data_IF_499989799096
#
_entry.id   IF_499989799096
#
_cell.length_a   1.000
_cell.length_b   1.000
_cell.length_c   1.000
_cell.angle_alpha   90.00
_cell.angle_beta   90.00
_cell.angle_gamma   90.00
#
_symmetry.space_group_name_H-M   'P 1'
#
loop_
_entity.id
_entity.type
_entity.pdbx_description
1 polymer ?
#
# COMPACT_ATOMS: atom_id res chain seq x y z
N UNK A 1 121.68 15.56 -30.23
CA UNK A 1 120.96 14.37 -29.43
C UNK A 1 121.64 13.25 -29.70
N UNK A 2 121.49 12.37 -28.51
CA UNK A 2 121.86 11.00 -28.95
C UNK A 2 120.52 9.96 -28.91
N UNK A 3 120.22 9.10 -30.23
CA UNK A 3 119.54 8.20 -30.43
C UNK A 3 118.33 7.91 -29.34
N UNK A 4 119.28 7.42 -28.39
CA UNK A 4 118.86 7.01 -26.80
C UNK A 4 117.79 8.24 -25.99
N UNK A 5 118.27 9.48 -25.96
CA UNK A 5 117.78 10.47 -25.59
C UNK A 5 116.77 10.88 -25.72
N UNK A 6 116.20 10.51 -27.53
CA UNK A 6 114.72 11.05 -28.41
C UNK A 6 114.16 9.72 -28.49
N UNK A 7 114.59 8.34 -28.45
CA UNK A 7 113.90 7.01 -28.27
C UNK A 7 112.88 7.41 -26.68
N UNK A 8 113.39 8.09 -25.67
CA UNK A 8 113.06 7.99 -24.11
C UNK A 8 112.18 8.85 -24.02
N UNK A 9 112.15 10.03 -24.95
CA UNK A 9 111.41 11.24 -24.77
C UNK A 9 110.27 11.30 -24.39
N UNK A 10 109.18 12.35 -23.12
CA UNK A 10 108.70 11.66 -22.34
C UNK A 10 107.32 11.70 -23.21
N UNK A 11 107.45 12.62 -24.53
CA UNK A 11 106.26 13.30 -25.14
C UNK A 11 105.48 11.52 -26.30
N UNK A 12 106.72 10.61 -26.30
CA UNK A 12 105.88 9.24 -26.56
C UNK A 12 104.98 8.58 -25.40
N UNK A 13 105.44 8.54 -24.23
CA UNK A 13 104.59 8.42 -23.37
C UNK A 13 102.95 8.89 -23.40
N UNK A 14 103.50 9.97 -23.68
CA UNK A 14 101.55 11.03 -23.51
C UNK A 14 100.63 10.42 -25.19
N UNK A 15 101.54 10.65 -25.85
CA UNK A 15 100.73 10.12 -27.47
C UNK A 15 100.37 8.31 -27.11
N UNK A 16 100.99 7.64 -26.55
CA UNK A 16 100.58 6.28 -26.45
C UNK A 16 99.52 6.33 -25.42
N UNK A 17 99.25 7.52 -24.39
CA UNK A 17 98.25 7.66 -23.21
C UNK A 17 97.39 7.94 -24.50
N UNK A 18 97.13 8.90 -24.48
CA UNK A 18 96.01 9.76 -25.74
C UNK A 18 95.19 8.15 -26.90
N UNK A 19 96.39 7.35 -27.55
CA UNK A 19 95.95 6.32 -28.42
C UNK A 19 95.10 5.97 -27.75
N UNK A 20 95.11 5.00 -26.40
CA UNK A 20 94.35 4.20 -25.54
C UNK A 20 93.53 5.32 -25.31
N UNK A 21 92.94 6.48 -24.69
CA UNK A 21 91.84 7.22 -24.75
C UNK A 21 90.73 7.24 -26.02
N UNK A 22 91.46 7.15 -27.11
CA UNK A 22 90.82 6.71 -28.65
C UNK A 22 89.67 5.38 -28.16
N UNK A 23 90.08 4.37 -27.95
CA UNK A 23 89.46 3.60 -27.84
C UNK A 23 88.07 3.73 -26.68
N UNK A 24 87.88 4.65 -26.14
CA UNK A 24 87.00 5.07 -24.87
C UNK A 24 85.39 5.73 -25.56
N UNK A 25 84.47 4.18 -25.13
CA UNK A 25 83.31 4.48 -25.93
C UNK A 25 82.40 5.99 -25.75
N UNK A 26 82.74 6.62 -24.87
CA UNK A 26 82.43 8.23 -24.76
C UNK A 26 82.50 8.77 -26.04
N UNK A 27 83.50 9.08 -26.96
CA UNK A 27 83.81 9.34 -28.10
C UNK A 27 83.09 9.29 -28.99
N UNK A 28 82.22 8.03 -28.94
CA UNK A 28 81.82 7.70 -29.79
C UNK A 28 79.40 7.95 -29.69
N UNK A 29 79.26 8.73 -28.51
CA UNK A 29 78.49 9.21 -28.34
C UNK A 29 77.39 9.50 -29.06
N UNK A 30 76.21 9.41 -29.60
CA UNK A 30 75.19 9.85 -30.65
C UNK A 30 75.15 11.53 -30.46
N UNK A 31 75.29 11.80 -29.17
CA UNK A 31 75.17 13.29 -29.05
C UNK A 31 76.23 14.49 -30.03
N UNK A 32 77.59 13.45 -29.91
CA UNK A 32 78.47 13.78 -30.87
C UNK A 32 78.53 13.95 -32.04
N UNK A 33 78.04 13.01 -32.67
CA UNK A 33 77.73 12.46 -33.91
C UNK A 33 76.69 13.46 -34.65
N UNK A 34 75.63 14.07 -34.06
CA UNK A 34 74.73 14.42 -33.98
C UNK A 34 74.70 15.95 -34.23
N UNK A 35 76.64 16.74 -33.76
CA UNK A 35 76.77 17.60 -33.81
C UNK A 35 77.89 17.79 -34.97
N UNK A 36 78.33 18.23 -36.19
CA UNK A 36 79.45 18.42 -36.85
C UNK A 36 80.53 18.81 -36.81
N UNK A 37 80.50 20.20 -35.93
CA UNK A 37 81.64 20.59 -35.11
C UNK A 37 82.36 19.55 -34.38
N UNK A 38 81.16 18.88 -33.15
CA UNK A 38 82.41 18.32 -32.24
C UNK A 38 82.72 16.97 -32.51
N UNK A 39 82.10 16.37 -33.50
CA UNK A 39 82.55 15.21 -34.24
C UNK A 39 84.01 15.53 -35.26
N UNK A 40 83.94 16.68 -35.84
CA UNK A 40 85.18 17.53 -37.09
C UNK A 40 86.14 17.26 -35.80
N UNK A 41 86.05 18.18 -34.35
CA UNK A 41 86.49 18.12 -33.55
C UNK A 41 87.37 17.36 -32.93
N UNK A 42 86.61 16.17 -32.65
CA UNK A 42 86.95 14.68 -32.11
C UNK A 42 88.00 14.19 -33.27
N UNK A 43 87.63 13.72 -34.63
CA UNK A 43 88.28 13.34 -35.52
C UNK A 43 89.55 13.89 -36.07
N UNK A 44 89.52 15.41 -35.71
CA UNK A 44 90.84 16.07 -35.76
C UNK A 44 92.23 16.14 -34.88
N UNK A 45 91.39 16.26 -33.96
CA UNK A 45 92.19 15.46 -32.56
C UNK A 45 93.12 14.26 -32.66
N UNK A 46 92.36 13.33 -32.77
CA UNK A 46 92.89 12.04 -33.09
C UNK A 46 93.91 11.54 -34.31
N UNK A 47 93.48 12.61 -35.50
CA UNK A 47 94.41 12.44 -36.50
C UNK A 47 95.68 12.89 -36.78
N UNK A 48 95.76 13.85 -35.65
CA UNK A 48 96.68 14.43 -35.48
C UNK A 48 98.00 14.05 -34.79
N UNK A 49 97.25 13.26 -33.38
CA UNK A 49 98.16 12.24 -32.74
C UNK A 49 98.78 11.40 -33.70
N UNK A 50 97.96 10.55 -34.21
CA UNK A 50 98.05 9.44 -35.38
C UNK A 50 99.15 9.83 -36.21
N UNK A 51 99.11 10.73 -36.60
CA UNK A 51 100.22 11.94 -37.37
C UNK A 51 101.41 12.03 -36.96
N UNK A 52 101.40 12.53 -35.50
CA UNK A 52 102.78 12.77 -34.55
C UNK A 52 103.49 11.32 -34.01
N UNK A 53 102.72 10.40 -33.57
CA UNK A 53 102.95 9.34 -33.50
C UNK A 53 104.04 8.56 -34.54
N UNK A 54 103.36 8.66 -35.80
CA UNK A 54 104.01 8.15 -37.24
C UNK A 54 104.90 8.82 -37.64
N UNK A 55 105.13 10.05 -37.22
CA UNK A 55 106.23 10.67 -37.37
C UNK A 55 107.25 10.58 -36.40
N UNK A 56 106.95 10.50 -35.51
CA UNK A 56 108.07 10.07 -34.41
C UNK A 56 108.77 8.89 -34.88
N UNK A 57 108.15 7.85 -34.87
CA UNK A 57 108.78 7.02 -35.67
C UNK A 57 109.40 6.61 -36.63
N UNK A 58 109.19 7.28 -37.52
CA UNK A 58 109.68 7.19 -39.00
C UNK A 58 110.98 8.53 -39.24
N UNK A 59 110.88 9.31 -38.16
CA UNK A 59 112.24 10.56 -38.75
C UNK A 59 113.61 10.20 -37.46
N UNK A 60 114.06 10.29 -38.24
CA UNK A 60 115.58 9.76 -37.62
C UNK A 60 116.34 10.69 -36.10
N UNK A 61 116.39 10.49 -35.17
CA UNK A 61 116.84 11.33 -34.15
C UNK A 61 117.92 12.90 -34.55
N UNK A 62 118.66 12.85 -35.70
CA UNK A 62 119.64 13.53 -36.00
C UNK A 62 118.66 15.02 -36.42
N UNK A 63 117.73 14.78 -37.06
CA UNK A 63 116.81 15.44 -37.93
C UNK A 63 115.53 16.45 -37.13
N UNK A 64 115.51 15.91 -35.53
CA UNK A 64 114.40 16.69 -35.15
C UNK A 64 115.04 17.71 -33.92
N UNK A 65 114.64 18.54 -33.97
CA UNK A 65 114.62 20.04 -32.86
C UNK A 65 113.78 20.13 -31.61
N UNK A 66 114.96 19.81 -30.79
CA UNK A 66 114.41 19.40 -29.07
C UNK A 66 113.13 20.24 -28.75
N UNK A 67 114.06 21.48 -28.67
CA UNK A 67 112.84 22.82 -28.27
C UNK A 67 111.65 22.69 -28.76
N UNK A 68 110.95 21.64 -29.90
CA UNK A 68 110.22 22.20 -30.89
C UNK A 68 109.35 21.20 -29.95
N UNK A 69 110.24 19.38 -30.08
CA UNK A 69 109.69 18.87 -29.13
C UNK A 69 108.86 18.78 -27.43
N UNK A 70 109.68 19.35 -26.79
CA UNK A 70 109.38 19.92 -25.58
C UNK A 70 108.00 21.00 -25.85
N UNK A 71 107.94 21.73 -27.01
CA UNK A 71 106.55 22.47 -26.97
C UNK A 71 105.72 21.82 -27.37
N UNK A 72 105.34 20.78 -28.38
CA UNK A 72 104.87 19.88 -28.78
C UNK A 72 104.30 19.11 -27.54
N UNK A 73 105.16 18.30 -26.22
CA UNK A 73 104.86 18.10 -24.81
C UNK A 73 104.11 18.80 -24.12
N UNK A 74 104.16 20.17 -24.04
CA UNK A 74 103.41 20.53 -23.59
C UNK A 74 101.96 20.77 -23.94
N UNK A 75 101.68 20.94 -25.22
CA UNK A 75 100.25 21.03 -25.97
C UNK A 75 100.02 19.58 -25.82
N UNK A 76 100.56 18.62 -26.22
CA UNK A 76 99.88 17.01 -25.57
C UNK A 76 99.70 17.15 -24.39
N UNK A 77 100.43 17.36 -23.52
CA UNK A 77 99.64 17.59 -22.11
C UNK A 77 98.56 18.35 -21.64
N UNK A 78 98.22 19.36 -22.27
CA UNK A 78 97.38 20.06 -22.21
C UNK A 78 95.66 19.54 -22.57
N UNK A 79 95.83 18.94 -23.74
CA UNK A 79 95.39 17.97 -24.70
C UNK A 79 94.77 16.91 -24.21
N UNK A 80 95.61 15.69 -23.21
CA UNK A 80 95.30 14.66 -22.33
C UNK A 80 94.44 15.43 -21.37
N UNK A 81 94.70 16.83 -20.54
CA UNK A 81 93.61 17.03 -19.59
C UNK A 81 92.16 17.51 -20.23
N UNK A 82 92.18 18.07 -21.08
CA UNK A 82 90.73 18.16 -21.62
C UNK A 82 89.88 17.36 -22.02
N UNK A 83 90.94 16.12 -22.28
CA UNK A 83 90.32 14.92 -22.59
C UNK A 83 89.84 14.36 -21.91
N UNK A 84 90.92 14.11 -20.34
CA UNK A 84 90.13 13.53 -19.45
C UNK A 84 88.96 14.01 -18.05
N UNK A 85 89.13 15.85 -18.78
CA UNK A 85 88.16 16.59 -18.53
C UNK A 85 86.82 16.21 -18.81
N UNK A 86 86.80 16.02 -20.35
CA UNK A 86 85.73 15.33 -21.02
C UNK A 86 85.07 14.25 -20.26
N UNK A 87 85.97 12.84 -20.30
CA UNK A 87 85.42 11.93 -19.95
C UNK A 87 84.87 11.90 -18.70
N UNK A 88 85.24 12.74 -18.07
CA UNK A 88 84.44 13.03 -16.62
C UNK A 88 82.98 13.66 -16.53
N UNK A 89 82.93 14.35 -17.54
CA UNK A 89 82.38 15.53 -17.49
C UNK A 89 81.09 15.45 -18.30
N UNK A 90 81.45 15.07 -19.71
CA UNK A 90 80.68 15.17 -20.76
C UNK A 90 80.43 16.13 -21.45
N UNK A 91 81.43 17.62 -20.80
CA UNK A 91 80.56 18.80 -21.96
C UNK A 91 81.25 18.89 -23.22
N UNK A 92 81.33 19.16 -24.62
CA UNK A 92 81.45 19.33 -25.30
C UNK A 92 82.53 20.84 -25.49
N UNK A 93 82.50 21.53 -24.61
CA UNK A 93 83.26 22.65 -24.48
C UNK A 93 85.00 21.97 -24.32
N UNK A 94 84.85 21.14 -22.96
CA UNK A 94 86.12 20.29 -23.06
C UNK A 94 87.45 20.11 -24.42
N UNK A 95 86.18 19.34 -25.71
CA UNK A 95 86.54 18.87 -26.66
C UNK A 95 86.95 19.96 -27.29
N UNK A 96 86.03 20.76 -27.32
CA UNK A 96 86.47 22.18 -28.19
C UNK A 96 88.12 22.70 -28.05
N UNK A 97 88.10 22.65 -26.84
CA UNK A 97 89.07 23.56 -25.39
C UNK A 97 90.84 22.44 -26.40
N UNK A 98 90.34 21.19 -26.17
CA UNK A 98 91.31 20.24 -26.40
C UNK A 98 91.57 20.20 -28.26
N UNK A 99 90.97 20.58 -28.88
CA UNK A 99 91.04 21.09 -30.16
C UNK A 99 91.84 22.54 -30.44
N UNK A 100 91.60 22.99 -29.99
CA UNK A 100 92.00 24.74 -29.88
C UNK A 100 93.78 24.48 -29.36
N UNK A 101 94.01 23.42 -28.70
CA UNK A 101 95.48 23.33 -28.25
C UNK A 101 96.47 22.14 -29.35
N UNK A 102 95.42 21.63 -30.63
CA UNK A 102 96.15 21.36 -31.40
C UNK A 102 96.41 22.32 -32.77
N UNK A 103 96.08 23.67 -32.74
CA UNK A 103 96.17 24.40 -33.89
C UNK A 103 97.73 24.74 -33.89
N UNK A 104 98.49 24.93 -32.18
CA UNK A 104 99.55 25.09 -32.25
C UNK A 104 100.46 24.19 -32.48
N UNK A 105 100.24 22.87 -32.44
CA UNK A 105 100.69 21.54 -32.85
C UNK A 105 101.29 21.52 -34.25
N UNK A 106 99.98 22.37 -34.93
CA UNK A 106 100.56 22.17 -36.27
C UNK A 106 101.54 22.93 -36.74
N UNK A 107 101.96 24.46 -35.75
CA UNK A 107 102.85 24.97 -36.29
C UNK A 107 104.08 24.21 -35.85
N UNK A 108 104.50 23.36 -35.33
CA UNK A 108 105.56 23.14 -35.03
C UNK A 108 106.01 21.32 -35.52
N UNK A 109 104.83 20.90 -36.97
CA UNK A 109 104.80 19.82 -37.35
C UNK A 109 105.96 20.13 -38.36
N UNK A 110 107.20 21.21 -38.77
CA UNK A 110 107.98 20.91 -39.74
C UNK A 110 109.31 20.50 -38.83
N UNK A 111 109.01 20.30 -37.55
CA UNK A 111 110.35 20.49 -36.87
C UNK A 111 110.47 18.22 -37.02
N UNK A 112 109.43 17.90 -37.61
CA UNK A 112 109.66 16.17 -38.18
C UNK A 112 109.11 16.32 -39.74
N UNK A 113 110.48 16.24 -40.36
CA UNK A 113 110.44 16.74 -41.60
C UNK A 113 109.41 15.34 -42.27
N UNK A 114 108.71 15.40 -43.22
CA UNK A 114 107.46 14.08 -43.54
C UNK A 114 109.06 13.10 -44.35
N UNK A 115 108.14 11.83 -44.42
CA UNK A 115 109.04 10.88 -45.10
C UNK A 115 108.79 10.90 -46.41
N UNK A 116 107.68 10.10 -46.68
CA UNK A 116 106.92 9.90 -47.62
C UNK A 116 105.23 10.41 -47.97
N UNK A 117 104.81 10.96 -49.53
CA UNK A 117 103.40 10.71 -49.09
C UNK A 117 102.45 9.35 -49.34
N UNK A 118 103.02 8.48 -50.19
CA UNK A 118 102.61 7.19 -50.17
C UNK A 118 102.77 6.23 -49.02
N UNK A 119 102.30 5.62 -48.44
CA UNK A 119 102.48 4.90 -47.06
C UNK A 119 102.83 5.27 -45.95
N UNK A 120 102.99 6.56 -46.38
CA UNK A 120 103.53 7.32 -44.89
C UNK A 120 102.15 8.39 -44.31
N UNK A 121 102.44 8.73 -42.80
CA UNK A 121 101.51 9.50 -42.02
C UNK A 121 100.17 10.07 -42.73
N UNK A 122 100.52 10.62 -43.49
CA UNK A 122 99.70 11.82 -44.43
C UNK A 122 98.80 10.46 -45.29
N UNK A 123 99.13 10.25 -45.94
CA UNK A 123 98.29 9.13 -47.00
C UNK A 123 97.70 7.80 -46.18
N UNK A 124 97.51 7.25 -44.81
CA UNK A 124 97.13 6.44 -43.77
C UNK A 124 95.79 7.37 -43.62
N UNK A 125 96.09 8.60 -43.36
CA UNK A 125 95.00 9.60 -42.62
C UNK A 125 93.99 9.88 -43.94
N UNK A 126 94.04 10.10 -44.95
CA UNK A 126 93.89 10.26 -46.69
C UNK A 126 92.48 9.37 -46.50
N UNK A 127 93.36 7.96 -46.59
CA UNK A 127 92.63 6.39 -46.75
C UNK A 127 91.65 6.44 -45.38
N UNK A 128 91.73 6.84 -44.75
CA UNK A 128 90.73 6.48 -43.35
C UNK A 128 89.65 7.56 -43.71
N UNK A 129 90.08 8.82 -43.85
CA UNK A 129 88.72 9.85 -43.99
C UNK A 129 88.10 9.84 -45.30
N UNK A 130 88.52 8.62 -46.38
CA UNK A 130 87.90 8.00 -47.31
C UNK A 130 86.71 6.61 -47.01
N UNK A 131 87.36 6.00 -46.16
CA UNK A 131 86.88 4.79 -45.80
C UNK A 131 85.19 4.84 -44.57
N UNK A 132 85.92 6.33 -43.75
CA UNK A 132 84.75 7.22 -43.31
C UNK A 132 83.52 7.56 -43.99
N UNK A 133 83.64 8.03 -45.25
CA UNK A 133 83.31 8.44 -46.01
C UNK A 133 81.84 7.44 -46.57
N UNK A 134 82.76 6.74 -46.97
CA UNK A 134 81.89 5.36 -47.54
C UNK A 134 81.05 4.72 -46.52
N UNK A 135 81.52 4.44 -45.13
CA UNK A 135 80.79 3.91 -44.31
C UNK A 135 79.56 4.52 -43.99
N UNK A 136 79.45 6.00 -44.10
CA UNK A 136 78.30 6.78 -43.66
C UNK A 136 77.17 6.87 -45.24
N UNK A 137 77.78 6.89 -46.08
CA UNK A 137 77.28 6.69 -47.22
C UNK A 137 76.37 5.33 -47.30
N UNK A 138 77.12 4.18 -46.76
CA UNK A 138 76.36 3.04 -46.30
C UNK A 138 75.27 2.66 -45.45
N UNK A 139 75.55 3.95 -44.08
CA UNK A 139 74.52 3.66 -43.19
C UNK A 139 73.35 4.96 -43.90
N UNK A 140 73.58 5.85 -44.21
CA UNK A 140 72.38 6.48 -44.84
C UNK A 140 71.52 5.33 -45.79
N UNK A 141 72.15 4.83 -46.80
CA UNK A 141 71.25 3.39 -47.65
C UNK A 141 70.61 2.84 -46.94
N UNK A 142 71.37 2.73 -45.77
CA UNK A 142 70.21 1.42 -44.57
C UNK A 142 69.23 2.01 -44.20
N UNK A 143 69.66 3.34 -43.89
CA UNK A 143 68.56 3.82 -43.10
C UNK A 143 67.68 4.47 -44.28
N UNK A 144 67.99 4.49 -45.76
CA UNK A 144 66.85 4.77 -46.48
C UNK A 144 66.04 3.99 -46.32
N UNK A 145 66.53 2.76 -46.68
CA UNK A 145 65.74 1.42 -46.64
C UNK A 145 65.08 1.10 -45.54
N UNK A 146 65.13 1.43 -44.44
CA UNK A 146 64.38 1.26 -43.36
C UNK A 146 63.29 2.29 -43.17
N UNK A 147 63.48 3.44 -43.87
CA UNK A 147 62.21 4.45 -43.77
C UNK A 147 61.47 3.82 -44.60
N UNK A 148 62.03 3.29 -45.80
CA UNK A 148 60.66 3.31 -46.88
C UNK A 148 59.89 1.63 -46.69
N UNK A 149 60.21 1.13 -45.43
CA UNK A 149 59.58 0.24 -45.04
C UNK A 149 58.67 0.66 -43.83
N UNK A 150 59.33 0.83 -42.99
CA UNK A 150 57.94 1.92 -42.35
C UNK A 150 57.18 2.85 -42.47
N UNK A 151 57.48 3.35 -43.48
CA UNK A 151 56.37 4.49 -44.86
C UNK A 151 55.31 3.18 -45.18
N UNK A 152 56.06 1.81 -45.71
CA UNK A 152 54.78 1.05 -46.31
C UNK A 152 54.44 0.30 -45.25
N UNK A 153 54.64 0.35 -44.39
CA UNK A 153 54.22 -0.60 -42.89
C UNK A 153 52.77 0.69 -42.06
N UNK A 154 53.40 2.05 -42.17
CA UNK A 154 52.72 2.94 -41.71
C UNK A 154 50.85 3.15 -42.90
N UNK A 155 51.48 2.89 -43.78
CA UNK A 155 50.93 3.31 -45.27
C UNK A 155 49.56 1.88 -45.33
N UNK A 156 49.80 0.64 -45.17
CA UNK A 156 49.20 -0.53 -44.71
C UNK A 156 48.17 -0.50 -43.31
N UNK A 157 48.64 0.39 -42.16
CA UNK A 157 48.39 0.12 -41.43
C UNK A 157 47.09 1.58 -41.26
N UNK A 158 47.60 2.84 -42.03
CA UNK A 158 46.34 3.35 -42.37
C UNK A 158 45.03 2.94 -43.24
N UNK A 159 45.67 2.01 -44.64
CA UNK A 159 44.66 1.50 -45.78
C UNK A 159 43.54 0.26 -44.30
N UNK A 160 44.08 -0.13 -43.61
CA UNK A 160 43.44 -0.86 -42.41
C UNK A 160 42.49 -0.17 -41.20
N UNK A 161 43.10 1.21 -40.90
CA UNK A 161 41.82 2.19 -40.14
C UNK A 161 40.78 2.24 -40.54
N UNK A 162 41.22 3.02 -41.96
CA UNK A 162 40.39 3.14 -42.88
C UNK A 162 39.10 2.38 -43.08
N UNK A 163 39.41 1.08 -43.22
CA UNK A 163 38.33 -0.30 -43.20
C UNK A 163 37.41 -0.17 -42.00
N UNK A 164 38.34 -0.13 -40.88
CA UNK A 164 37.96 -0.51 -39.56
C UNK A 164 36.83 0.87 -39.22
N UNK A 165 36.89 1.83 -39.81
CA UNK A 165 36.17 3.52 -39.42
C UNK A 165 35.33 3.36 -40.52
N UNK A 166 35.38 2.72 -41.63
CA UNK A 166 34.30 2.36 -42.33
C UNK A 166 32.86 1.05 -42.22
N UNK A 167 33.56 0.25 -41.71
CA UNK A 167 32.81 -1.17 -40.90
C UNK A 167 32.30 -0.42 -39.73
N UNK A 168 33.02 0.63 -38.91
CA UNK A 168 31.84 1.13 -37.49
C UNK A 168 30.92 1.86 -37.75
N UNK A 169 31.33 2.91 -38.63
CA UNK A 169 30.61 3.40 -39.48
C UNK A 169 28.71 2.94 -40.10
N UNK A 170 29.21 1.64 -40.54
CA UNK A 170 28.12 0.79 -41.20
C UNK A 170 27.55 0.01 -39.79
N UNK A 171 28.13 -0.05 -39.08
CA UNK A 171 27.58 -1.00 -37.75
C UNK A 171 27.01 0.35 -36.62
N UNK A 172 26.94 1.38 -37.01
CA UNK A 172 26.41 2.41 -36.06
C UNK A 172 25.57 2.68 -36.90
N UNK A 173 25.61 2.83 -38.47
CA UNK A 173 24.26 3.16 -39.10
C UNK A 173 23.12 2.03 -39.11
N UNK A 174 23.38 0.68 -38.87
CA UNK A 174 22.66 -0.26 -38.79
C UNK A 174 22.04 -0.34 -37.52
N UNK A 175 22.73 -0.03 -36.40
CA UNK A 175 22.54 -0.11 -34.76
C UNK A 175 21.48 1.11 -34.74
N UNK A 176 21.29 2.33 -35.32
CA UNK A 176 20.56 3.13 -35.03
C UNK A 176 19.28 2.93 -35.88
N UNK A 177 19.25 1.94 -37.24
CA UNK A 177 17.88 1.71 -37.81
C UNK A 177 17.30 0.72 -36.63
N UNK A 178 17.80 0.18 -36.33
CA UNK A 178 17.41 -1.16 -35.03
C UNK A 178 17.12 -1.00 -34.28
N UNK A 179 17.60 0.02 -33.67
CA UNK A 179 16.89 0.80 -32.27
C UNK A 179 15.37 1.58 -32.81
N UNK A 180 15.41 2.51 -33.85
CA UNK A 180 14.48 3.54 -34.39
C UNK A 180 13.42 2.32 -34.92
N UNK A 181 13.89 1.36 -35.09
CA UNK A 181 12.57 -0.23 -35.39
C UNK A 181 11.67 -0.63 -34.10
N UNK A 182 12.89 -0.93 -33.25
CA UNK A 182 12.20 -1.17 -32.11
C UNK A 182 12.04 0.07 -30.86
N UNK A 183 11.84 1.12 -31.07
CA UNK A 183 11.13 2.40 -30.81
C UNK A 183 9.73 2.24 -31.15
N UNK A 184 9.47 2.26 -32.59
CA UNK A 184 8.25 2.66 -33.23
C UNK A 184 7.74 1.03 -33.09
N UNK A 185 8.60 -0.08 -32.87
CA UNK A 185 7.40 -1.56 -31.93
C UNK A 185 7.09 -1.25 -30.61
N UNK A 186 7.89 -0.84 -29.61
CA UNK A 186 7.63 -0.78 -28.54
C UNK A 186 6.32 0.32 -28.40
N UNK A 187 6.31 2.01 -29.09
CA UNK A 187 5.42 2.74 -28.95
C UNK A 187 4.09 2.15 -29.56
N UNK A 188 4.02 1.26 -30.35
CA UNK A 188 2.56 0.54 -31.18
C UNK A 188 2.30 -0.12 -29.80
N UNK A 189 3.02 -1.37 -29.31
CA UNK A 189 2.49 -2.34 -28.55
C UNK A 189 1.97 -1.92 -27.51
N UNK A 190 2.79 -0.74 -27.00
CA UNK A 190 2.38 0.27 -25.82
C UNK A 190 0.82 0.83 -25.78
N UNK A 191 1.11 1.34 -27.25
CA UNK A 191 -0.85 1.94 -27.67
C UNK A 191 -1.78 0.84 -27.47
N UNK A 192 -1.15 -0.25 -28.07
CA UNK A 192 -2.39 -1.01 -28.08
C UNK A 192 -2.52 -2.32 -27.11
N UNK A 193 -1.90 -1.33 -25.97
CA UNK A 193 -1.92 -2.35 -24.44
C UNK A 193 -2.76 -1.24 -23.60
N UNK A 194 -2.23 -0.12 -23.95
CA UNK A 194 -2.92 0.63 -23.15
C UNK A 194 -4.35 1.42 -23.83
N UNK A 195 -5.00 1.26 -25.29
CA UNK A 195 -6.22 1.08 -25.56
C UNK A 195 -6.91 -0.66 -25.28
N UNK A 196 -6.68 -1.47 -24.96
CA UNK A 196 -7.29 -2.71 -24.39
C UNK A 196 -7.04 -2.31 -23.04
N UNK A 197 -6.36 -1.85 -22.57
CA UNK A 197 -6.36 -1.90 -20.60
C UNK A 197 -7.81 -0.33 -20.82
N UNK A 198 -7.53 0.30 -21.76
CA UNK A 198 -9.21 1.47 -21.47
C UNK A 198 -10.20 0.40 -22.04
N UNK A 199 -10.19 -0.35 -22.83
CA UNK A 199 -11.48 -0.88 -22.90
C UNK A 199 -11.94 -1.72 -22.14
N UNK A 200 -10.66 -2.81 -21.07
CA UNK A 200 -11.77 -3.63 -20.16
C UNK A 200 -12.29 -2.88 -19.15
N UNK A 201 -11.42 -1.89 -18.81
CA UNK A 201 -11.62 -0.45 -17.98
C UNK A 201 -13.05 -0.20 -17.80
N UNK A 202 -13.50 -0.02 -19.09
CA UNK A 202 -14.86 0.61 -19.73
C UNK A 202 -16.00 -0.36 -19.50
N UNK A 203 -15.35 -1.57 -20.15
CA UNK A 203 -16.33 -3.16 -19.83
C UNK A 203 -16.60 -3.43 -18.15
N UNK A 204 -15.78 -3.13 -17.61
CA UNK A 204 -15.83 -3.40 -16.02
C UNK A 204 -16.99 -1.79 -15.17
N UNK A 205 -16.24 -0.87 -15.42
CA UNK A 205 -17.41 0.09 -15.26
C UNK A 205 -18.80 -0.25 -15.68
N UNK A 206 -19.27 -0.60 -17.22
CA UNK A 206 -20.79 -0.29 -17.71
C UNK A 206 -21.12 -2.21 -17.07
N UNK A 207 -20.47 -3.01 -16.76
CA UNK A 207 -21.16 -4.57 -16.45
C UNK A 207 -21.00 -4.32 -14.55
N UNK A 208 -20.38 -2.95 -13.52
CA UNK A 208 -20.54 -2.62 -12.56
C UNK A 208 -21.55 -1.82 -12.21
N UNK A 209 -22.02 -0.61 -13.12
CA UNK A 209 -23.27 -0.15 -13.23
C UNK A 209 -24.09 -1.05 -13.68
N UNK A 210 -24.49 -2.07 -14.76
CA UNK A 210 -25.65 -2.79 -14.47
C UNK A 210 -26.18 -3.68 -13.19
N UNK A 211 -25.20 -4.05 -13.03
CA UNK A 211 -25.14 -5.05 -11.53
C UNK A 211 -25.56 -3.94 -10.65
N UNK A 212 -25.11 -2.90 -10.46
CA UNK A 212 -25.61 -2.10 -8.75
C UNK A 212 -27.18 -1.62 -9.49
N UNK A 213 -27.42 -1.25 -10.87
CA UNK A 213 -28.92 -1.16 -11.05
C UNK A 213 -29.37 -2.15 -10.58
N UNK A 214 -29.53 -3.56 -11.06
CA UNK A 214 -30.17 -4.64 -11.00
C UNK A 214 -30.11 -4.76 -9.23
N UNK A 215 -29.24 -4.89 -8.58
CA UNK A 215 -29.05 -4.88 -7.44
C UNK A 215 -29.84 -3.79 -6.61
N UNK A 216 -30.25 -2.52 -7.10
CA UNK A 216 -30.58 -1.45 -6.70
C UNK A 216 -32.19 -1.73 -6.99
N UNK A 217 -32.90 -1.83 -7.77
CA UNK A 217 -34.22 -2.43 -8.61
C UNK A 217 -34.62 -3.70 -7.77
N UNK A 218 -33.48 -4.92 -7.22
CA UNK A 218 -34.34 -5.76 -6.61
C UNK A 218 -34.21 -5.53 -5.18
N UNK A 219 -33.66 -4.60 -4.43
CA UNK A 219 -33.51 -4.32 -3.27
C UNK A 219 -34.57 -3.16 -2.69
N UNK A 220 -34.95 -2.70 -3.94
CA UNK A 220 -36.12 -1.90 -3.58
C UNK A 220 -37.56 -2.54 -3.70
N UNK A 221 -37.80 -3.17 -5.05
CA UNK A 221 -38.55 -4.41 -4.86
C UNK A 221 -38.81 -5.53 -3.55
N UNK A 222 -37.49 -6.04 -3.30
CA UNK A 222 -37.83 -6.47 -2.09
C UNK A 222 -38.53 -5.93 -0.68
N UNK A 223 -37.93 -4.41 -0.84
CA UNK A 223 -38.10 -3.84 0.70
C UNK A 223 -39.95 -3.07 0.51
N UNK A 224 -40.28 -3.05 -0.77
CA UNK A 224 -41.55 -3.11 -1.39
C UNK A 224 -42.73 -3.95 -0.55
N UNK A 225 -42.11 -5.28 -1.32
CA UNK A 225 -42.97 -6.58 -0.68
C UNK A 225 -42.84 -6.44 0.93
N UNK A 226 -41.44 -6.40 1.53
CA UNK A 226 -41.38 -6.74 2.99
C UNK A 226 -42.57 -5.21 3.47
N UNK A 227 -42.43 -4.30 3.21
CA UNK A 227 -43.37 -3.19 3.66
C UNK A 227 -45.02 -3.67 3.47
N UNK A 228 -45.22 -4.07 2.17
CA UNK A 228 -46.63 -4.62 2.17
C UNK A 228 -46.88 -5.57 2.79
N UNK A 229 -46.05 -6.52 3.05
CA UNK A 229 -46.46 -7.89 3.88
C UNK A 229 -46.66 -7.25 5.63
N UNK A 230 -45.54 -6.50 5.89
CA UNK A 230 -45.72 -5.63 7.60
C UNK A 230 -47.00 -4.76 7.64
N UNK A 231 -47.45 -4.33 6.37
CA UNK A 231 -48.86 -3.53 6.67
C UNK A 231 -49.69 -4.55 6.78
N UNK A 232 -49.61 -5.33 5.97
CA UNK A 232 -50.92 -6.72 5.72
C UNK A 232 -50.83 -7.21 7.04
N UNK A 233 -49.63 -7.31 8.03
CA UNK A 233 -49.57 -7.84 9.33
C UNK A 233 -50.38 -6.73 9.81
N UNK A 234 -49.60 -6.11 10.24
CA UNK A 234 -50.22 -5.14 11.11
C UNK A 234 -51.81 -4.77 10.82
N UNK A 235 -52.27 -4.81 9.80
CA UNK A 235 -54.11 -4.70 9.75
C UNK A 235 -54.45 -6.27 10.09
N UNK A 236 -54.25 -7.09 9.91
CA UNK A 236 -54.56 -8.63 10.66
C UNK A 236 -54.47 -8.31 12.17
N UNK A 237 -53.33 -7.81 12.68
CA UNK A 237 -53.33 -7.77 14.23
C UNK A 237 -54.29 -6.37 14.35
N UNK A 238 -54.06 -5.33 14.03
CA UNK A 238 -55.19 -4.63 14.40
C UNK A 238 -56.42 -5.20 14.56
N UNK A 239 -57.35 -6.04 13.27
CA UNK A 239 -58.14 -6.70 13.36
C UNK A 239 -58.57 -7.59 14.29
N UNK A 240 -57.34 -8.27 14.67
CA UNK A 240 -57.58 -9.52 16.25
C UNK A 240 -57.92 -8.60 16.74
N UNK A 241 -56.87 -7.76 17.30
CA UNK A 241 -56.95 -7.17 18.61
C UNK A 241 -58.58 -6.41 18.71
N UNK A 242 -59.31 -5.78 17.92
CA UNK A 242 -60.74 -5.10 17.93
C UNK A 242 -61.18 -6.75 17.91
N UNK A 243 -61.53 -7.76 17.58
CA UNK A 243 -62.30 -8.53 17.68
C UNK A 243 -62.17 -9.19 19.03
N UNK A 244 -61.05 -9.90 19.79
CA UNK A 244 -60.74 -9.88 20.86
C UNK A 244 -61.09 -9.08 22.07
N UNK A 245 -60.81 -7.54 22.12
CA UNK A 245 -61.01 -6.79 22.75
C UNK A 245 -62.61 -6.69 22.75
N UNK A 246 -63.29 -6.38 21.69
CA UNK A 246 -65.03 -6.70 21.92
C UNK A 246 -65.76 -7.68 22.31
N UNK A 247 -65.11 -8.65 21.98
CA UNK A 247 -65.92 -10.18 21.76
C UNK A 247 -65.67 -10.69 23.42
N UNK A 248 -64.57 -10.64 23.68
CA UNK A 248 -63.66 -10.95 25.01
C UNK A 248 -64.64 -10.75 26.26
N UNK A 249 -64.85 -9.14 26.39
CA UNK A 249 -64.98 -8.51 27.80
C UNK A 249 -66.54 -8.67 27.72
N UNK A 250 -67.41 -8.33 26.48
CA UNK A 250 -68.78 -7.89 26.36
C UNK A 250 -69.29 -9.19 26.38
N UNK A 251 -68.90 -10.19 25.55
CA UNK A 251 -70.01 -11.39 25.33
C UNK A 251 -69.77 -11.99 26.16
N UNK A 252 -69.08 -12.17 27.58
CA UNK A 252 -68.92 -12.62 28.85
C UNK A 252 -70.37 -11.98 29.91
N UNK A 253 -70.14 -10.62 29.61
CA UNK A 253 -71.79 -9.90 30.18
C UNK A 253 -72.78 -10.10 29.50
N UNK A 254 -72.80 -10.67 28.36
CA UNK A 254 -73.99 -10.88 27.66
C UNK A 254 -74.39 -12.17 27.55
N UNK A 255 -73.45 -12.88 28.19
CA UNK A 255 -74.01 -14.62 28.22
C UNK A 255 -75.02 -15.00 29.71
N UNK A 256 -74.23 -14.06 30.87
CA UNK A 256 -74.73 -13.27 31.95
C UNK A 256 -75.96 -13.23 32.01
N UNK A 257 -75.80 -12.13 31.67
CA UNK A 257 -77.45 -11.60 31.39
C UNK A 257 -78.58 -12.13 30.99
N UNK A 258 -78.58 -12.78 30.02
CA UNK A 258 -79.36 -13.62 29.23
C UNK A 258 -79.35 -14.79 30.21
N UNK A 259 -78.89 -15.40 30.42
CA UNK A 259 -78.66 -16.84 31.77
C UNK A 259 -79.96 -16.11 32.93
N UNK A 260 -79.34 -14.96 33.54
CA UNK A 260 -79.61 -14.41 35.20
C UNK A 260 -81.36 -13.48 34.20
N UNK A 261 -81.67 -13.06 33.57
CA UNK A 261 -82.87 -12.76 33.17
C UNK A 261 -83.73 -14.11 32.88
N UNK A 262 -83.40 -15.27 32.30
CA UNK A 262 -83.94 -16.85 32.04
C UNK A 262 -84.55 -17.42 33.34
N UNK A 263 -84.09 -16.91 34.21
CA UNK A 263 -83.70 -17.80 35.58
C UNK A 263 -84.58 -16.87 36.62
N UNK A 264 -85.04 -15.61 36.04
CA UNK A 264 -85.61 -14.48 36.82
C UNK A 264 -87.06 -14.35 36.05
N UNK A 265 -87.09 -15.00 34.88
CA UNK A 265 -88.55 -15.06 34.34
C UNK A 265 -89.33 -16.78 34.81
N UNK A 266 -88.17 -17.49 35.04
CA UNK A 266 -88.55 -18.71 35.53
C UNK A 266 -89.21 -18.58 37.39
N UNK A 267 -88.26 -18.25 38.02
CA UNK A 267 -89.22 -17.52 39.36
C UNK A 267 -90.46 -17.01 39.36
N UNK A 268 -90.41 -16.01 38.18
CA UNK A 268 -91.90 -15.37 38.02
C UNK A 268 -92.54 -15.86 37.89
N UNK A 269 -92.89 -17.37 37.00
CA UNK A 269 -93.98 -18.32 36.58
C UNK A 269 -93.94 -19.02 37.81
N UNK A 270 -92.91 -19.35 38.81
CA UNK A 270 -93.39 -20.21 39.72
C UNK A 270 -94.20 -19.23 40.78
N UNK A 271 -93.58 -17.83 41.20
CA UNK A 271 -94.25 -17.19 41.61
C UNK A 271 -96.19 -16.78 41.55
N UNK A 272 -95.98 -16.65 40.27
CA UNK A 272 -97.38 -16.46 39.28
C UNK A 272 -98.48 -18.02 39.89
N UNK A 273 -97.75 -19.01 39.15
CA UNK A 273 -98.28 -20.37 39.87
C UNK A 273 -99.09 -20.49 41.15
N UNK A 274 -97.79 -19.97 42.47
CA UNK A 274 -98.35 -20.03 43.67
C UNK A 274 -99.49 -19.14 43.86
N UNK A 275 -99.56 -17.72 43.34
CA UNK A 275 -100.70 -17.07 43.56
C UNK A 275 -101.98 -17.18 42.82
N UNK A 276 -101.93 -18.37 41.62
CA UNK A 276 -102.86 -18.65 40.82
C UNK A 276 -103.78 -19.87 41.60
N UNK A 277 -102.37 -20.70 42.58
CA UNK A 277 -103.80 -21.81 43.04
C UNK A 277 -104.08 -21.04 44.13
N UNK A 278 -103.82 -20.33 44.64
CA UNK A 278 -104.17 -19.15 46.05
C UNK A 278 -105.29 -18.61 45.71
N UNK A 279 -105.27 -18.15 44.60
CA UNK A 279 -106.64 -17.74 44.37
C UNK A 279 -107.55 -18.56 44.15
N UNK A 280 -107.13 -19.50 43.39
CA UNK A 280 -108.66 -20.98 43.25
C UNK A 280 -108.78 -21.43 44.10
N UNK A 281 -107.78 -21.57 45.07
CA UNK A 281 -108.07 -22.35 46.60
C UNK A 281 -109.21 -21.23 47.19
N UNK A 282 -108.53 -19.78 47.50
CA UNK A 282 -109.66 -18.94 47.95
C UNK A 282 -111.33 -18.79 47.46
N UNK A 283 -111.28 -18.78 45.63
CA UNK A 283 -112.65 -19.01 45.08
C UNK A 283 -113.31 -20.41 45.37
N UNK A 284 -112.45 -21.43 45.46
CA UNK A 284 -113.40 -22.85 45.91
C UNK A 284 -113.89 -23.13 47.00
N UNK A 285 -113.22 -22.30 48.13
CA UNK A 285 -113.53 -22.22 49.78
C UNK A 285 -114.37 -20.82 49.53
N UNK A 286 -114.75 -19.81 48.91
CA UNK A 286 -115.37 -18.70 48.70
C UNK A 286 -117.20 -19.57 48.22
N UNK A 287 -117.01 -19.83 47.10
CA UNK A 287 -118.34 -20.53 46.57
C UNK A 287 -119.25 -21.81 47.68
N UNK A 288 -118.12 -22.19 48.11
CA UNK A 288 -118.74 -23.91 48.76
C UNK A 288 -119.14 -23.30 50.48
N UNK A 289 -118.62 -22.11 50.83
CA UNK A 289 -119.06 -21.68 51.93
C UNK A 289 -120.03 -20.18 52.30
N UNK A 290 -120.25 -19.78 50.58
CA UNK A 290 -121.27 -18.99 51.28
C UNK A 290 -122.36 -18.87 51.63
N UNK A 291 -122.91 -19.80 52.07
CA UNK A 291 -124.22 -20.54 52.05
C UNK A 291 -124.41 -20.54 53.66
N UNK A 292 -123.67 -20.82 54.34
CA UNK A 292 -123.36 -20.97 55.65
C UNK A 292 -123.52 -20.38 57.31
N UNK A 293 -124.53 -20.16 58.24
CA UNK A 293 -124.04 -19.50 59.45
C UNK A 293 -122.69 -19.45 60.20
N UNK A 294 -122.44 -18.95 60.64
CA UNK A 294 -121.68 -18.25 61.91
C UNK A 294 -121.45 -19.61 62.55
N UNK A 295 -120.87 -20.20 62.89
CA UNK A 295 -121.13 -21.40 64.19
C UNK A 295 -119.62 -21.40 64.46
N UNK A 296 -119.49 -21.80 65.80
CA UNK A 296 -118.29 -22.27 66.37
C UNK A 296 -117.19 -23.54 66.14
N UNK A 297 -118.02 -24.23 64.82
CA UNK A 297 -117.48 -24.86 64.27
C UNK A 297 -116.71 -24.72 62.97
N UNK A 298 -117.47 -23.45 62.53
CA UNK A 298 -116.67 -22.73 60.84
C UNK A 298 -115.71 -22.24 61.40
N UNK A 299 -115.72 -21.72 62.73
CA UNK A 299 -114.31 -20.56 63.29
C UNK A 299 -113.20 -21.93 62.89
N UNK A 300 -112.95 -22.63 63.35
CA UNK A 300 -111.73 -24.01 62.83
C UNK A 300 -111.64 -23.97 61.16
N UNK A 301 -112.40 -23.65 60.60
CA UNK A 301 -112.28 -23.53 58.78
C UNK A 301 -111.79 -22.50 58.23
N UNK A 302 -111.81 -21.60 59.31
CA UNK A 302 -111.18 -19.79 58.96
C UNK A 302 -110.17 -20.22 59.25
N UNK A 303 -109.60 -20.86 60.44
CA UNK A 303 -108.12 -20.91 60.76
C UNK A 303 -107.20 -21.77 60.02
N UNK A 304 -107.96 -22.83 59.58
CA UNK A 304 -107.27 -23.73 58.92
C UNK A 304 -106.57 -23.27 57.35
N UNK A 305 -107.81 -22.30 56.34
CA UNK A 305 -107.71 -21.38 55.14
C UNK A 305 -106.67 -20.12 55.64
N UNK A 306 -106.62 -19.76 56.67
CA UNK A 306 -105.21 -18.81 57.14
C UNK A 306 -103.76 -19.85 57.66
N UNK A 307 -103.74 -20.65 58.04
CA UNK A 307 -102.82 -21.97 57.31
C UNK A 307 -102.42 -21.76 56.29
N UNK A 308 -103.57 -22.36 55.07
CA UNK A 308 -103.18 -22.55 54.36
C UNK A 308 -102.77 -21.77 52.98
N UNK A 309 -103.31 -20.35 53.18
CA UNK A 309 -102.64 -18.77 52.81
C UNK A 309 -101.49 -18.42 53.38
N UNK A 310 -101.00 -19.20 54.32
CA UNK A 310 -99.48 -18.64 54.65
C UNK A 310 -98.58 -19.77 54.46
N UNK A 311 -98.76 -21.11 54.68
CA UNK A 311 -98.08 -22.04 54.07
C UNK A 311 -97.86 -21.57 52.26
N UNK A 312 -98.82 -21.28 51.63
CA UNK A 312 -98.70 -21.07 50.31
C UNK A 312 -97.89 -19.78 49.71
N UNK A 313 -98.18 -18.91 50.84
CA UNK A 313 -97.76 -17.18 50.45
C UNK A 313 -96.21 -16.93 50.94
N UNK A 314 -95.45 -17.97 51.84
CA UNK A 314 -94.57 -18.16 52.10
C UNK A 314 -93.34 -18.66 51.24
N UNK A 315 -93.37 -19.26 50.26
CA UNK A 315 -92.72 -20.00 49.24
C UNK A 315 -93.30 -18.85 48.07
N UNK A 316 -94.22 -18.79 47.66
CA UNK A 316 -94.54 -17.41 47.15
C UNK A 316 -93.55 -15.97 46.71
N UNK A 317 -93.43 -15.84 48.29
CA UNK A 317 -92.53 -14.59 48.67
C UNK A 317 -91.17 -14.80 48.47
N UNK A 318 -90.37 -16.14 48.34
CA UNK A 318 -89.27 -16.07 48.26
C UNK A 318 -88.97 -16.19 47.23
N UNK A 319 -89.99 -16.85 46.23
CA UNK A 319 -89.57 -17.21 44.54
C UNK A 319 -89.79 -15.76 43.68
N UNK A 320 -91.00 -15.02 44.25
CA UNK A 320 -90.54 -13.21 43.96
C UNK A 320 -89.93 -12.80 44.21
N UNK A 321 -88.79 -13.08 45.22
CA UNK A 321 -87.62 -12.94 45.82
C UNK A 321 -86.42 -12.85 44.88
N UNK A 322 -86.38 -14.56 44.50
CA UNK A 322 -85.54 -14.54 43.79
C UNK A 322 -85.59 -14.48 42.47
N UNK A 323 -86.86 -14.44 42.16
CA UNK A 323 -87.18 -13.70 40.66
C UNK A 323 -86.45 -12.37 39.92
N UNK A 324 -86.25 -11.38 41.22
CA UNK A 324 -86.31 -10.06 41.91
C UNK A 324 -84.62 -10.18 41.66
N UNK A 325 -83.94 -10.68 42.48
CA UNK A 325 -82.55 -10.95 42.24
C UNK A 325 -81.93 -11.44 41.37
N UNK A 326 -82.39 -12.59 40.58
CA UNK A 326 -81.50 -12.87 38.98
C UNK A 326 -81.91 -11.53 37.36
N UNK A 327 -83.28 -10.76 38.17
CA UNK A 327 -83.71 -9.58 37.52
C UNK A 327 -82.50 -8.37 37.68
N UNK A 328 -82.34 -8.55 38.69
CA UNK A 328 -81.26 -7.39 39.64
C UNK A 328 -79.48 -7.36 38.91
N UNK A 329 -79.64 -8.77 38.90
CA UNK A 329 -78.28 -9.56 38.56
C UNK A 329 -78.11 -9.58 36.51
N UNK A 330 -78.97 -9.40 36.07
CA UNK A 330 -79.13 -9.52 34.95
C UNK A 330 -79.36 -8.26 34.61
N UNK A 331 -79.59 -7.13 35.05
CA UNK A 331 -79.82 -6.09 34.23
C UNK A 331 -78.55 -4.99 34.84
N UNK A 332 -77.67 -5.47 35.82
CA UNK A 332 -76.24 -4.71 36.12
C UNK A 332 -75.54 -5.58 35.04
N UNK A 333 -75.72 -7.03 35.07
CA UNK A 333 -74.79 -7.31 33.64
C UNK A 333 -74.98 -7.31 32.43
N UNK A 334 -76.31 -6.23 32.25
CA UNK A 334 -76.49 -6.13 30.98
C UNK A 334 -75.77 -4.26 30.44
N UNK A 335 -76.13 -3.76 31.93
CA UNK A 335 -75.86 -2.67 31.99
C UNK A 335 -74.15 -2.26 31.55
N UNK A 336 -73.24 -3.23 32.42
CA UNK A 336 -71.81 -3.78 32.30
C UNK A 336 -71.55 -3.63 30.94
N UNK A 337 -72.25 -4.66 30.39
CA UNK A 337 -72.42 -5.25 28.89
C UNK A 337 -72.04 -3.87 27.89
N UNK A 338 -73.68 -3.11 27.94
CA UNK A 338 -73.67 -2.07 27.27
C UNK A 338 -72.28 -0.90 27.30
N UNK A 339 -72.33 -0.89 28.53
CA UNK A 339 -71.30 0.26 29.06
C UNK A 339 -69.46 -0.19 28.51
N UNK A 340 -69.33 -1.81 28.39
CA UNK A 340 -68.02 -1.70 28.21
C UNK A 340 -68.27 -1.78 26.67
N UNK A 341 -69.33 -2.01 25.59
CA UNK A 341 -69.37 -2.09 24.20
C UNK A 341 -69.33 -0.96 23.81
N UNK A 342 -70.03 0.61 24.69
CA UNK A 342 -69.86 1.85 24.12
C UNK A 342 -68.56 2.61 24.14
N UNK A 343 -67.78 2.17 25.23
CA UNK A 343 -66.50 3.06 25.75
C UNK A 343 -65.80 3.00 24.41
N UNK A 344 -65.80 2.11 23.45
CA UNK A 344 -64.74 2.49 22.22
C UNK A 344 -65.23 3.37 20.92
N UNK A 345 -66.33 3.24 21.06
CA UNK A 345 -67.04 4.26 19.94
C UNK A 345 -66.87 5.67 20.43
N UNK A 346 -67.51 5.45 21.90
CA UNK A 346 -67.06 6.84 22.51
C UNK A 346 -66.11 7.39 22.29
N UNK A 347 -65.26 6.71 22.74
CA UNK A 347 -63.81 7.51 23.18
C UNK A 347 -62.43 7.81 21.76
N UNK A 348 -63.33 7.10 20.35
CA UNK A 348 -62.76 6.98 19.09
C UNK A 348 -61.94 8.27 18.76
N UNK A 349 -62.59 9.54 18.51
CA UNK A 349 -62.39 10.68 18.29
C UNK A 349 -61.70 11.51 19.14
N UNK A 350 -61.34 10.82 20.69
CA UNK A 350 -60.76 11.95 21.84
C UNK A 350 -58.64 11.77 21.68
N UNK A 351 -58.44 12.70 21.99
CA UNK A 351 -57.42 12.96 22.09
C UNK A 351 -56.43 11.38 22.95
N UNK A 352 -55.22 11.33 22.51
CA UNK A 352 -54.87 9.63 23.15
C UNK A 352 -54.28 9.86 24.78
N UNK A 353 -54.36 10.97 25.40
CA UNK A 353 -54.04 10.98 26.58
C UNK A 353 -55.15 11.02 27.50
N UNK A 354 -55.97 11.18 26.69
CA UNK A 354 -57.95 11.79 27.67
C UNK A 354 -58.18 9.94 27.28
N UNK A 355 -57.98 9.35 25.77
CA UNK A 355 -58.24 8.00 26.08
C UNK A 355 -57.51 7.12 27.14
N UNK A 356 -56.11 7.31 27.53
CA UNK A 356 -55.88 6.40 28.48
C UNK A 356 -56.29 7.02 29.66
N UNK A 357 -56.16 8.43 30.22
CA UNK A 357 -57.03 8.48 31.28
C UNK A 357 -58.21 8.15 31.42
N UNK A 358 -59.54 8.25 30.81
CA UNK A 358 -60.48 7.55 31.01
C UNK A 358 -60.57 6.05 31.07
N UNK A 359 -59.38 4.85 30.11
CA UNK A 359 -58.88 3.61 30.50
C UNK A 359 -58.88 3.25 31.86
N UNK A 360 -57.74 3.96 32.74
CA UNK A 360 -57.49 4.51 33.87
C UNK A 360 -58.31 4.06 35.16
N UNK A 361 -59.74 5.20 34.98
CA UNK A 361 -60.34 5.82 35.98
C UNK A 361 -61.41 4.28 35.43
N UNK A 362 -61.83 3.86 34.30
CA UNK A 362 -62.74 2.52 34.29
C UNK A 362 -61.95 1.23 34.79
N UNK A 363 -60.75 0.96 34.91
CA UNK A 363 -60.26 -0.12 35.23
C UNK A 363 -60.19 0.15 36.49
N UNK A 364 -60.11 1.20 37.58
CA UNK A 364 -60.92 1.39 38.99
C UNK A 364 -62.11 0.99 39.49
N UNK A 365 -63.89 0.77 38.38
CA UNK A 365 -64.48 0.77 38.45
C UNK A 365 -64.72 -0.29 38.30
N UNK A 366 -64.37 -1.20 37.17
CA UNK A 366 -65.11 -2.79 36.86
C UNK A 366 -63.72 -3.91 37.31
N UNK A 367 -62.47 -3.64 37.46
CA UNK A 367 -61.85 -4.89 37.80
C UNK A 367 -61.39 -4.62 39.94
N UNK A 368 -61.63 -6.13 40.43
CA UNK A 368 -61.01 -6.01 41.78
C UNK A 368 -62.07 -5.61 43.08
N UNK A 369 -63.78 -5.35 42.56
CA UNK A 369 -64.38 -5.16 43.33
C UNK A 369 -65.02 -6.62 44.41
N UNK A 370 -64.81 -6.63 45.76
CA UNK A 370 -65.28 -8.24 45.83
C UNK A 370 -66.88 -8.16 45.60
N UNK A 371 -67.34 -9.11 45.92
CA UNK A 371 -68.41 -10.23 45.34
C UNK A 371 -69.63 -9.29 46.79
N UNK A 372 -70.61 -8.66 46.73
CA UNK A 372 -71.18 -8.57 47.67
C UNK A 372 -72.31 -9.40 48.10
N UNK A 373 -72.07 -9.68 49.67
CA UNK A 373 -72.37 -11.37 50.04
C UNK A 373 -73.74 -11.53 49.65
N UNK A 374 -74.35 -12.37 49.92
CA UNK A 374 -75.98 -12.73 49.63
C UNK A 374 -76.49 -12.07 50.77
N UNK A 375 -76.77 -11.20 51.29
CA UNK A 375 -77.89 -11.57 52.53
C UNK A 375 -79.94 -11.84 52.58
N UNK A 376 -80.07 -12.79 52.50
CA UNK A 376 -81.50 -13.46 52.62
C UNK A 376 -82.08 -13.08 54.10
N UNK A 377 -82.70 -11.35 54.00
CA UNK A 377 -83.51 -11.26 54.66
C UNK A 377 -84.58 -12.23 55.13
N UNK A 378 -85.21 -12.80 56.02
CA UNK A 378 -86.21 -13.50 56.09
C UNK A 378 -87.65 -12.21 56.47
N UNK A 379 -89.09 -12.72 55.75
CA UNK A 379 -89.59 -12.30 55.49
C UNK A 379 -91.06 -11.66 56.67
N UNK A 380 -90.86 -11.71 57.79
CA UNK A 380 -91.08 -12.20 59.19
C UNK A 380 -90.01 -12.22 60.28
N UNK A 381 -90.31 -10.63 60.90
CA UNK A 381 -89.13 -10.73 61.75
C UNK A 381 -89.75 -11.64 63.29
N UNK A 382 -89.07 -12.37 64.15
CA UNK A 382 -89.32 -12.92 65.11
C UNK A 382 -90.24 -12.41 65.85
N UNK A 383 -90.75 -10.84 65.72
CA UNK A 383 -91.42 -10.19 66.28
C UNK A 383 -92.45 -10.18 65.70
N UNK A 384 -92.49 -10.12 64.56
CA UNK A 384 -93.84 -10.15 63.64
C UNK A 384 -94.90 -11.10 63.91
N UNK A 385 -94.10 -12.36 63.67
CA UNK A 385 -94.63 -13.61 63.73
C UNK A 385 -95.33 -13.67 65.06
N UNK A 386 -94.61 -13.43 66.64
CA UNK A 386 -95.38 -13.42 67.24
C UNK A 386 -96.22 -12.68 67.80
N UNK A 387 -96.13 -11.13 67.30
CA UNK A 387 -97.32 -10.08 66.96
C UNK A 387 -98.94 -10.29 66.46
N UNK A 388 -98.13 -11.45 65.57
CA UNK A 388 -99.55 -11.91 64.68
C UNK A 388 -100.32 -13.49 65.74
N UNK A 389 -99.43 -14.24 66.16
CA UNK A 389 -99.65 -14.78 67.00
C UNK A 389 -100.86 -14.61 68.08
N UNK A 390 -100.19 -13.40 68.77
CA UNK A 390 -101.27 -12.92 69.63
C UNK A 390 -101.91 -12.57 69.13
N UNK A 391 -102.10 -11.54 68.70
CA UNK A 391 -103.29 -10.94 67.72
C UNK A 391 -104.00 -12.47 67.54
N UNK A 392 -104.18 -13.76 66.71
CA UNK A 392 -104.74 -14.60 66.76
C UNK A 392 -105.23 -15.18 67.89
N UNK A 393 -104.42 -14.92 69.26
CA UNK A 393 -105.19 -15.50 70.41
C UNK A 393 -105.86 -14.88 70.98
N UNK A 394 -105.80 -13.68 70.83
CA UNK A 394 -107.04 -12.29 71.19
C UNK A 394 -108.10 -12.36 70.39
N UNK A 395 -107.84 -12.84 69.45
CA UNK A 395 -109.39 -13.10 68.10
C UNK A 395 -109.97 -14.83 68.70
N UNK A 396 -109.33 -15.29 69.31
CA UNK A 396 -110.13 -16.76 69.69
C UNK A 396 -110.80 -16.93 70.85
N UNK A 397 -110.70 -15.62 71.18
CA UNK A 397 -110.90 -15.58 73.28
C UNK A 397 -112.38 -14.52 73.09
N UNK A 398 -112.44 -13.50 72.15
CA UNK A 398 -114.00 -13.11 72.16
C UNK A 398 -115.32 -13.77 72.07
N UNK A 399 -116.15 -14.13 72.78
CA UNK A 399 -117.02 -15.05 72.68
C UNK A 399 -118.13 -14.37 71.69
#
# INVERSE_FOLDING_TARGET
MSTVTYQSHPIRGLINGLHSLKSDTTFYDPSIGWNEASSYQRDRIFAVIELLASLLEEVPASLVSFPALAQMQNHLQNVTSELNAFLSSKSLGHLANAAAQIDPLQSFLWALPVSSLQGGAWGRLLDSQALGAQNALDELLKRQESYKSELSALASQTENYQKKLEEMSQQIAKQNSDVSTAIAKFEQQYKDEVDLRGRNVTDVLMRWDEQYSELKEKIAFDSQKILTDLDTKREQASRILQVVGNIGVTGNYQAIANKENSQANFWRWITVSFFAVGVALAGLTFVKFWSEPFSSETAISILVRLLYAIALTTPAWYTAKESARHRTNADRARQTELELASIGPFIELMPEDKKVEIRESLTKSYFGKGVEQHNVEAPFSSKDLKDFAVEILKAAKKP
#
